data_IF_652581464544
#
_entry.id   IF_652581464544
#
_cell.length_a   1.000
_cell.length_b   1.000
_cell.length_c   1.000
_cell.angle_alpha   90.00
_cell.angle_beta   90.00
_cell.angle_gamma   90.00
#
_symmetry.space_group_name_H-M   'P 1'
#
loop_
_entity.id
_entity.type
_entity.pdbx_description
1 polymer ?
#
# COMPACT_ATOMS: atom_id res chain seq x y z
N UNK A 1 -11.99 -0.04 -19.06
CA UNK A 1 -10.65 0.54 -18.25
C UNK A 1 -9.64 -0.68 -18.80
N UNK A 2 -10.13 -2.09 -18.17
CA UNK A 2 -9.09 -3.00 -18.70
C UNK A 2 -8.75 -3.09 -19.58
N UNK A 3 -8.92 -3.57 -21.04
CA UNK A 3 -8.52 -2.74 -22.05
C UNK A 3 -6.97 -1.49 -22.09
N UNK A 4 -7.56 -0.65 -21.32
CA UNK A 4 -7.24 0.46 -21.59
C UNK A 4 -5.13 0.56 -20.98
N UNK A 5 -5.79 -0.56 -19.58
CA UNK A 5 -4.88 -1.07 -18.55
C UNK A 5 -3.48 -2.03 -19.52
N UNK A 6 -4.12 -2.67 -20.16
CA UNK A 6 -3.27 -3.28 -21.35
C UNK A 6 -2.70 -2.89 -22.48
N UNK A 7 -3.18 -1.71 -23.18
CA UNK A 7 -2.64 -0.47 -23.78
C UNK A 7 -1.45 0.20 -22.96
N UNK A 8 -1.50 0.30 -21.75
CA UNK A 8 -0.34 0.99 -21.20
C UNK A 8 0.71 -0.24 -20.88
N UNK A 9 0.43 -0.70 -21.10
CA UNK A 9 1.09 -2.10 -20.94
C UNK A 9 2.17 -2.12 -21.74
N UNK A 10 1.64 -2.15 -23.24
CA UNK A 10 2.14 -2.02 -24.55
C UNK A 10 3.39 -0.93 -24.81
N UNK A 11 2.42 0.29 -23.82
CA UNK A 11 3.01 1.58 -24.56
C UNK A 11 4.24 1.38 -23.44
N UNK A 12 4.42 0.66 -22.51
CA UNK A 12 5.90 0.72 -21.54
C UNK A 12 6.46 -0.46 -22.43
N UNK A 13 6.45 -1.19 -22.92
CA UNK A 13 7.39 -2.43 -23.65
C UNK A 13 7.90 -1.82 -24.80
N UNK A 14 7.12 -0.89 -25.54
CA UNK A 14 6.98 0.13 -26.43
C UNK A 14 8.52 1.00 -26.17
N UNK A 15 7.62 1.72 -25.44
CA UNK A 15 9.14 2.59 -24.39
C UNK A 15 10.25 2.09 -24.30
N UNK A 16 10.51 1.29 -23.42
CA UNK A 16 11.35 -0.06 -23.08
C UNK A 16 12.35 -0.49 -24.17
N UNK A 17 11.92 -0.99 -25.59
CA UNK A 17 12.55 -1.41 -26.13
C UNK A 17 13.40 -0.15 -27.18
N UNK A 18 12.83 0.98 -26.96
CA UNK A 18 13.31 1.99 -27.73
C UNK A 18 14.18 2.73 -26.57
N UNK A 19 14.04 2.72 -25.48
CA UNK A 19 15.17 3.22 -24.88
C UNK A 19 16.61 2.16 -24.86
N UNK A 20 16.06 1.12 -24.92
CA UNK A 20 17.22 0.16 -24.96
C UNK A 20 18.05 0.40 -26.14
N UNK A 21 17.47 0.41 -27.26
CA UNK A 21 18.13 0.14 -28.95
C UNK A 21 18.87 1.64 -28.92
N UNK A 22 18.58 2.77 -28.28
CA UNK A 22 19.50 3.95 -27.71
C UNK A 22 20.51 4.04 -26.57
N UNK A 23 20.31 3.20 -25.50
CA UNK A 23 21.88 3.16 -24.56
C UNK A 23 22.81 2.34 -24.84
N UNK A 24 22.59 1.90 -26.10
CA UNK A 24 23.67 0.63 -26.56
C UNK A 24 23.73 -0.34 -25.26
N UNK A 25 22.89 -0.65 -24.73
CA UNK A 25 23.29 -1.97 -23.10
C UNK A 25 22.67 -2.96 -24.12
N UNK A 26 23.35 -3.98 -24.10
CA UNK A 26 22.57 -5.16 -23.79
C UNK A 26 21.65 -6.02 -22.68
N UNK A 27 20.50 -5.31 -23.10
CA UNK A 27 19.74 -5.77 -22.29
C UNK A 27 18.25 -5.70 -22.72
N UNK A 28 17.88 -7.39 -22.78
CA UNK A 28 16.91 -8.16 -23.12
C UNK A 28 15.56 -8.05 -22.00
N UNK A 29 14.26 -7.75 -22.48
CA UNK A 29 12.85 -7.80 -21.73
C UNK A 29 12.66 -8.39 -22.75
N UNK A 30 11.48 -9.82 -22.31
CA UNK A 30 10.53 -10.76 -23.35
C UNK A 30 9.43 -9.64 -22.65
N UNK A 31 8.10 -10.18 -23.68
CA UNK A 31 7.03 -8.95 -24.03
C UNK A 31 6.18 -9.79 -22.13
N UNK A 32 6.61 -11.01 -22.14
CA UNK A 32 5.78 -11.54 -21.22
C UNK A 32 6.23 -11.39 -19.56
N UNK A 33 7.34 -10.66 -19.61
CA UNK A 33 8.35 -10.10 -18.64
C UNK A 33 7.43 -8.42 -17.80
N UNK A 34 6.60 -7.94 -19.32
CA UNK A 34 6.14 -6.78 -18.48
C UNK A 34 4.81 -7.38 -17.92
N UNK A 35 4.55 -8.09 -18.69
CA UNK A 35 2.88 -8.69 -17.76
C UNK A 35 3.61 -9.35 -16.41
N UNK A 36 4.21 -9.93 -16.28
CA UNK A 36 4.79 -10.14 -14.65
C UNK A 36 5.01 -8.97 -13.94
N UNK A 37 5.36 -8.01 -14.24
CA UNK A 37 5.55 -6.66 -13.57
C UNK A 37 3.88 -6.42 -13.38
N UNK A 38 3.02 -6.34 -14.26
CA UNK A 38 1.29 -6.13 -13.86
C UNK A 38 1.22 -7.11 -13.20
N UNK A 39 1.40 -8.38 -13.02
CA UNK A 39 0.87 -9.77 -12.66
C UNK A 39 1.93 -9.43 -10.13
N UNK A 40 2.73 -8.45 -10.21
CA UNK A 40 3.14 -8.26 -8.83
C UNK A 40 2.28 -8.30 -7.87
N UNK A 41 1.22 -7.86 -8.16
CA UNK A 41 0.04 -7.97 -6.72
C UNK A 41 -0.45 -8.83 -6.88
N UNK A 42 -0.85 -9.81 -7.67
CA UNK A 42 -0.67 -11.70 -7.73
C UNK A 42 -0.42 -12.79 -7.14
N UNK A 43 1.07 -12.12 -7.21
CA UNK A 43 1.87 -13.22 -7.04
C UNK A 43 2.28 -13.60 -5.79
N UNK A 44 1.36 -13.35 -4.69
CA UNK A 44 1.79 -13.84 -3.32
C UNK A 44 0.69 -14.58 -3.21
N UNK A 45 -0.19 -15.02 -3.85
CA UNK A 45 -1.34 -15.96 -3.53
C UNK A 45 -0.91 -16.83 -4.75
N UNK A 46 -0.33 -16.74 -5.83
CA UNK A 46 0.29 -17.84 -6.85
C UNK A 46 1.29 -19.07 -6.00
N UNK A 47 2.44 -18.11 -5.06
CA UNK A 47 3.34 -18.55 -4.45
C UNK A 47 2.72 -19.45 -2.98
N UNK A 48 1.63 -19.01 -2.73
CA UNK A 48 1.03 -19.85 -1.96
C UNK A 48 0.11 -21.05 -2.04
N UNK A 49 -0.24 -21.02 -3.43
CA UNK A 49 -0.70 -22.18 -4.24
C UNK A 49 -0.17 -23.47 -4.69
N UNK A 50 0.99 -22.91 -5.13
CA UNK A 50 2.59 -23.44 -5.50
C UNK A 50 3.58 -23.75 -3.82
N UNK A 51 2.98 -23.87 -3.01
CA UNK A 51 3.60 -23.97 -1.78
C UNK A 51 5.30 -23.28 -1.83
N UNK A 52 5.29 -22.24 -2.56
CA UNK A 52 6.86 -21.31 -2.62
C UNK A 52 7.10 -20.31 -1.20
N UNK A 53 7.75 -20.92 -0.77
CA UNK A 53 8.15 -19.97 0.72
C UNK A 53 8.22 -18.85 0.49
N UNK A 54 7.67 -17.58 1.01
CA UNK A 54 7.44 -16.60 0.48
C UNK A 54 8.12 -15.51 1.91
N UNK A 55 8.16 -14.68 1.61
CA UNK A 55 8.25 -13.87 2.36
C UNK A 55 6.98 -12.34 2.21
N UNK A 56 6.25 -12.48 2.92
CA UNK A 56 4.67 -11.56 2.58
C UNK A 56 4.91 -10.20 2.56
N UNK A 57 4.75 -9.73 1.93
CA UNK A 57 4.48 -8.06 1.74
C UNK A 57 3.61 -7.81 2.46
N UNK A 58 3.68 -6.95 3.53
CA UNK A 58 2.41 -6.55 4.39
C UNK A 58 2.02 -4.55 4.73
N UNK A 59 1.89 -4.02 5.15
CA UNK A 59 1.41 -2.89 5.23
C UNK A 59 0.57 -2.89 6.72
N UNK A 60 1.25 -1.60 7.39
CA UNK A 60 0.32 -0.86 8.10
C UNK A 60 -0.27 0.52 8.08
N UNK A 61 -1.86 0.68 8.28
CA UNK A 61 -2.04 1.75 7.60
C UNK A 61 -2.77 2.25 8.96
N UNK A 62 -2.86 3.06 9.18
CA UNK A 62 -3.22 4.25 9.94
C UNK A 62 -4.18 5.05 9.43
N UNK A 63 -5.30 5.50 10.34
CA UNK A 63 -6.31 6.93 10.10
C UNK A 63 -6.94 7.59 11.28
N UNK A 64 -6.14 9.27 11.28
CA UNK A 64 -6.21 9.72 12.46
C UNK A 64 -7.24 10.56 12.34
N UNK A 65 -8.03 11.01 12.93
CA UNK A 65 -8.83 12.29 13.42
C UNK A 65 -7.76 13.09 14.24
N UNK A 66 -7.34 14.25 13.76
CA UNK A 66 -6.53 15.01 14.77
C UNK A 66 -7.34 16.74 15.12
N UNK A 67 -7.59 16.87 16.30
CA UNK A 67 -8.52 17.81 16.91
C UNK A 67 -7.53 19.23 16.55
N UNK A 68 -8.25 20.15 15.79
CA UNK A 68 -7.87 21.44 15.60
C UNK A 68 -8.94 22.34 16.37
N UNK A 69 -8.50 23.63 16.35
CA UNK A 69 -8.64 24.85 17.00
C UNK A 69 -9.57 25.43 16.33
N UNK A 70 -11.59 25.03 16.94
CA UNK A 70 -12.41 26.08 16.39
C UNK A 70 -12.51 26.16 14.92
N UNK A 71 -11.85 24.33 14.26
CA UNK A 71 -12.50 24.17 13.09
C UNK A 71 -12.62 22.38 12.84
N UNK A 72 -12.82 21.99 12.06
CA UNK A 72 -13.12 20.29 11.59
C UNK A 72 -11.63 20.00 11.56
N UNK A 73 -11.42 18.30 12.08
CA UNK A 73 -11.03 17.93 12.47
C UNK A 73 -9.67 17.68 11.19
N UNK A 74 -8.49 17.56 11.52
CA UNK A 74 -7.57 17.35 10.45
C UNK A 74 -7.34 15.79 9.99
N UNK A 75 -7.82 15.08 9.06
CA UNK A 75 -7.48 13.56 8.93
C UNK A 75 -6.25 12.92 8.58
N UNK A 76 -5.45 12.67 9.08
CA UNK A 76 -4.12 12.00 8.80
C UNK A 76 -4.12 11.08 8.87
N UNK A 77 -3.58 9.88 7.36
CA UNK A 77 -3.36 8.65 6.65
C UNK A 77 -2.31 8.43 6.46
N UNK A 78 -1.79 7.49 7.65
CA UNK A 78 -0.29 6.68 7.30
C UNK A 78 -0.69 4.96 6.61
N UNK A 79 0.51 5.26 5.91
CA UNK A 79 0.91 3.78 5.26
C UNK A 79 2.52 3.65 5.16
N UNK A 80 3.02 2.39 5.86
CA UNK A 80 4.04 1.85 6.12
C UNK A 80 3.73 0.08 5.04
N UNK A 81 5.11 0.12 4.85
CA UNK A 81 5.00 -1.13 3.47
C UNK A 81 6.35 -2.20 4.51
N UNK A 82 5.81 -2.96 4.76
CA UNK A 82 7.18 -4.00 5.45
C UNK A 82 7.09 -4.82 4.19
N UNK A 83 8.43 -5.39 3.07
CA UNK A 83 8.54 -5.71 2.27
C UNK A 83 10.28 -6.88 2.50
N UNK A 84 10.40 -7.29 1.18
CA UNK A 84 11.95 -7.57 1.16
C UNK A 84 12.80 -6.17 0.73
N UNK A 85 14.16 -5.85 1.54
CA UNK A 85 14.94 -4.96 0.81
C UNK A 85 14.92 -4.45 -0.34
N UNK A 86 15.38 -5.89 -1.34
CA UNK A 86 15.55 -5.65 -2.22
C UNK A 86 14.25 -4.91 -3.19
N UNK A 87 13.08 -4.60 -2.78
CA UNK A 87 12.12 -3.93 -2.91
C UNK A 87 11.76 -2.43 -3.03
N UNK A 88 13.01 -1.62 -1.95
CA UNK A 88 12.96 -0.68 -1.82
C UNK A 88 13.76 0.75 -2.75
N UNK A 89 13.28 0.05 -4.04
CA UNK A 89 13.68 1.01 -5.62
C UNK A 89 11.98 1.38 -5.34
N UNK A 90 11.61 2.66 -4.68
CA UNK A 90 10.27 3.58 -5.12
C UNK A 90 10.33 4.49 -5.61
N UNK A 91 8.97 4.61 -6.72
CA UNK A 91 8.45 5.61 -7.08
C UNK A 91 7.20 6.17 -6.65
N UNK A 92 6.84 7.42 -6.31
CA UNK A 92 5.82 8.47 -6.23
C UNK A 92 5.07 8.55 -8.06
N UNK A 93 3.96 8.19 -8.18
CA UNK A 93 4.05 8.14 -9.66
C UNK A 93 2.12 9.37 -9.68
N UNK A 94 1.99 9.86 -10.65
CA UNK A 94 1.27 10.71 -10.73
C UNK A 94 0.45 10.40 -12.06
N UNK A 95 -0.45 10.01 -12.29
CA UNK A 95 -1.24 9.60 -13.50
C UNK A 95 -2.24 10.67 -13.92
N UNK A 96 -2.13 11.86 -15.09
CA UNK A 96 -3.65 12.89 -15.18
C UNK A 96 -3.63 12.41 -16.64
N UNK A 97 -5.06 11.57 -16.65
CA UNK A 97 -5.18 11.48 -18.31
C UNK A 97 -6.66 12.27 -18.58
N UNK A 98 -6.43 13.06 -19.58
CA UNK A 98 -7.63 13.80 -20.08
C UNK A 98 -9.43 12.93 -20.55
N UNK A 99 -9.92 13.53 -20.22
CA UNK A 99 -11.49 12.82 -20.71
C UNK A 99 -11.86 12.40 -22.31
N UNK A 100 -10.75 13.25 -23.10
CA UNK A 100 -10.74 13.62 -24.33
C UNK A 100 -10.37 12.21 -25.22
N UNK A 101 -9.74 11.36 -24.74
CA UNK A 101 -9.23 10.42 -25.26
C UNK A 101 -9.87 8.99 -25.73
N UNK A 102 -11.36 8.94 -25.62
CA UNK A 102 -12.38 8.45 -25.54
C UNK A 102 -13.26 9.56 -26.08
N UNK A 103 -13.36 9.13 -27.94
CA UNK A 103 -14.93 9.96 -28.19
C UNK A 103 -16.37 9.24 -27.99
N UNK A 104 -16.04 8.49 -27.15
CA UNK A 104 -17.35 7.94 -26.53
C UNK A 104 -17.95 8.35 -25.36
N UNK A 105 -19.12 9.54 -25.06
CA UNK A 105 -20.13 9.80 -24.37
C UNK A 105 -19.65 9.79 -22.99
N UNK A 106 -19.26 8.83 -22.23
CA UNK A 106 -18.51 8.66 -20.65
C UNK A 106 -17.67 9.03 -20.42
N UNK A 107 -17.91 10.18 -19.75
CA UNK A 107 -16.50 11.14 -18.81
C UNK A 107 -16.07 10.18 -17.75
N UNK A 108 -14.62 10.06 -17.67
CA UNK A 108 -13.90 9.40 -16.19
C UNK A 108 -13.79 10.07 -15.71
N UNK A 109 -14.91 9.51 -14.33
CA UNK A 109 -14.74 10.25 -12.84
C UNK A 109 -13.48 10.87 -12.71
N UNK A 110 -12.29 10.19 -12.47
CA UNK A 110 -11.16 10.15 -12.02
C UNK A 110 -10.53 10.28 -12.94
N UNK A 111 -9.87 12.01 -12.64
CA UNK A 111 -9.05 12.39 -13.75
C UNK A 111 -7.70 11.89 -13.54
N UNK A 112 -7.21 12.30 -12.08
CA UNK A 112 -5.54 11.89 -11.57
C UNK A 112 -5.60 11.08 -10.39
N UNK A 113 -4.41 10.02 -10.80
CA UNK A 113 -4.22 9.03 -9.37
C UNK A 113 -2.80 8.88 -9.03
N UNK A 114 -2.60 9.12 -7.82
CA UNK A 114 -1.27 9.30 -7.18
C UNK A 114 -1.15 8.02 -6.66
N UNK A 115 0.21 7.51 -6.71
CA UNK A 115 0.06 6.08 -6.07
C UNK A 115 1.79 6.37 -5.72
N UNK A 116 1.82 5.24 -4.52
CA UNK A 116 3.52 4.66 -4.43
C UNK A 116 3.25 3.60 -5.37
N UNK A 117 4.54 3.55 -5.70
CA UNK A 117 4.99 2.35 -7.08
C UNK A 117 6.41 2.18 -6.84
N UNK A 118 6.63 1.72 -8.05
CA UNK A 118 8.35 0.87 -8.72
C UNK A 118 8.32 1.36 -10.14
N UNK A 119 9.23 1.07 -10.58
CA UNK A 119 10.10 1.36 -11.83
C UNK A 119 8.85 0.46 -12.57
N UNK A 120 8.93 0.11 -13.81
CA UNK A 120 7.85 -0.80 -14.86
C UNK A 120 6.37 -0.86 -14.32
N UNK A 121 5.89 -0.76 -12.96
CA UNK A 121 4.85 -0.97 -12.45
C UNK A 121 3.51 0.17 -13.40
N UNK A 122 2.42 -0.20 -13.37
CA UNK A 122 1.41 0.99 -13.91
C UNK A 122 0.16 1.28 -12.69
N UNK A 123 0.60 0.07 -11.76
CA UNK A 123 -0.32 0.41 -10.42
C UNK A 123 0.47 0.64 -8.95
N UNK A 124 0.36 0.33 -7.85
CA UNK A 124 0.68 0.43 -6.63
C UNK A 124 0.89 -1.25 -6.40
N UNK A 125 1.60 -1.72 -6.17
CA UNK A 125 1.68 -3.07 -5.20
C UNK A 125 1.69 -2.72 -3.57
N UNK A 126 1.85 -1.49 -3.41
CA UNK A 126 1.46 -1.54 -1.94
C UNK A 126 0.48 -1.31 -1.30
N UNK A 127 -1.28 -1.26 -2.27
CA UNK A 127 -2.03 -0.73 -2.02
C UNK A 127 -2.15 1.14 -1.54
N UNK A 128 -1.51 2.00 -1.69
CA UNK A 128 -1.77 2.82 -1.43
C UNK A 128 -2.24 3.95 -2.82
N UNK A 129 -3.15 4.66 -2.41
CA UNK A 129 -3.74 5.68 -3.82
C UNK A 129 -4.46 6.94 -3.09
N UNK A 130 -4.16 7.70 -3.65
CA UNK A 130 -5.28 9.04 -4.03
C UNK A 130 -5.88 9.37 -5.22
N UNK A 131 -6.84 9.59 -5.27
CA UNK A 131 -7.68 9.52 -6.71
C UNK A 131 -8.64 10.53 -6.79
N UNK A 132 -8.21 11.75 -7.88
CA UNK A 132 -8.96 12.83 -7.53
C UNK A 132 -9.81 12.28 -9.12
N UNK A 133 -10.91 13.34 -8.68
CA UNK A 133 -11.82 13.61 -10.11
C UNK A 133 -12.81 15.44 -9.73
N UNK A 134 -13.39 15.69 -10.87
CA UNK A 134 -13.55 17.13 -10.95
C UNK A 134 -14.81 17.47 -9.32
N UNK A 135 -15.31 16.45 -8.66
CA UNK A 135 -15.89 17.11 -7.59
C UNK A 135 -15.74 15.86 -6.60
N UNK A 136 -15.02 14.83 -7.08
CA UNK A 136 -14.67 13.65 -6.04
C UNK A 136 -13.24 13.67 -5.50
N UNK A 137 -13.00 13.31 -4.62
CA UNK A 137 -11.86 12.92 -3.77
C UNK A 137 -11.64 11.64 -3.24
N UNK A 138 -11.20 10.43 -3.42
CA UNK A 138 -10.77 8.85 -3.06
C UNK A 138 -9.86 8.56 -2.17
N UNK A 139 -9.44 8.13 -1.20
CA UNK A 139 -8.20 8.21 -0.99
C UNK A 139 -7.97 6.32 -0.55
N UNK A 140 -7.66 5.52 -1.13
CA UNK A 140 -7.57 3.86 -1.27
C UNK A 140 -6.09 3.93 -0.52
N UNK A 141 -6.34 3.24 0.62
CA UNK A 141 -4.85 2.20 1.32
C UNK A 141 -5.15 0.93 1.81
N UNK A 142 -4.33 -0.02 1.76
CA UNK A 142 -4.61 -1.53 2.32
C UNK A 142 -3.28 -1.68 2.00
N UNK A 143 -3.74 -3.36 3.07
CA UNK A 143 -2.43 -4.12 3.22
C UNK A 143 -3.25 -5.85 2.91
N UNK A 144 -2.69 -6.76 3.05
CA UNK A 144 -2.55 -7.85 3.04
C UNK A 144 -3.10 -9.03 4.34
N UNK A 145 -4.35 -9.68 3.99
CA UNK A 145 -4.94 -9.95 5.45
C UNK A 145 -4.24 -11.41 5.24
N UNK A 146 -3.73 -11.61 6.24
CA UNK A 146 -2.95 -12.86 7.37
C UNK A 146 -3.75 -14.14 7.20
N UNK A 147 -3.91 -14.45 5.92
CA UNK A 147 -5.36 -15.93 6.03
C UNK A 147 -4.41 -17.15 6.06
N UNK A 148 -4.54 -17.74 7.12
CA UNK A 148 -4.15 -19.16 7.41
C UNK A 148 -4.29 -20.55 6.60
N UNK A 149 -5.72 -20.19 6.01
CA UNK A 149 -6.43 -21.29 5.45
C UNK A 149 -6.01 -21.87 4.38
N UNK A 150 -5.47 -22.18 3.88
CA UNK A 150 -4.90 -23.10 2.38
C UNK A 150 -6.12 -23.31 1.74
N UNK A 151 -7.50 -23.76 1.92
CA UNK A 151 -8.61 -24.23 1.30
C UNK A 151 -9.03 -23.13 0.59
N UNK A 152 -8.58 -21.85 1.01
CA UNK A 152 -8.88 -20.53 0.51
C UNK A 152 -8.65 -20.47 -1.09
N UNK A 153 -7.10 -20.78 -0.84
CA UNK A 153 -6.52 -20.72 -2.63
C UNK A 153 -6.99 -21.88 -3.07
N UNK A 154 -8.09 -22.60 -3.19
CA UNK A 154 -8.74 -23.53 -4.14
C UNK A 154 -9.36 -22.67 -5.18
N UNK A 155 -10.14 -21.42 -4.49
CA UNK A 155 -10.74 -20.32 -5.26
C UNK A 155 -10.47 -19.73 -5.89
N UNK A 156 -8.93 -20.05 -6.56
CA UNK A 156 -7.77 -19.20 -7.54
C UNK A 156 -8.37 -19.84 -8.83
N UNK A 157 -8.92 -19.36 -9.95
CA UNK A 157 -9.44 -19.74 -10.78
C UNK A 157 -8.31 -18.63 -12.21
N UNK A 158 -7.84 -19.69 -12.92
CA UNK A 158 -6.62 -18.33 -14.11
C UNK A 158 -7.89 -18.48 -15.07
N UNK A 159 -9.16 -18.87 -15.31
CA UNK A 159 -10.54 -18.38 -16.22
C UNK A 159 -11.39 -17.27 -15.56
N UNK A 160 -11.54 -16.46 -16.53
CA UNK A 160 -12.86 -15.69 -16.45
C UNK A 160 -12.48 -14.47 -15.14
N UNK A 161 -11.26 -14.44 -15.17
CA UNK A 161 -11.04 -13.32 -13.97
C UNK A 161 -10.34 -12.36 -14.30
N UNK A 162 -10.00 -11.33 -13.80
CA UNK A 162 -9.34 -9.81 -14.21
C UNK A 162 -8.14 -10.19 -13.38
N UNK A 163 -6.63 -9.67 -13.16
CA UNK A 163 -5.91 -9.21 -12.22
C UNK A 163 -6.05 -8.07 -11.57
N UNK A 164 -5.52 -8.28 -10.41
CA UNK A 164 -5.60 -7.75 -9.05
C UNK A 164 -5.39 -5.92 -9.78
N UNK A 165 -4.19 -5.84 -10.06
CA UNK A 165 -3.83 -4.40 -10.51
C UNK A 165 -4.66 -3.97 -11.68
N UNK A 166 -4.99 -4.61 -12.29
CA UNK A 166 -5.79 -4.28 -13.50
C UNK A 166 -7.43 -3.84 -12.63
N UNK A 167 -8.31 -4.81 -12.06
CA UNK A 167 -9.23 -4.54 -11.14
C UNK A 167 -9.17 -2.84 -10.60
N UNK A 168 -8.11 -2.93 -9.55
CA UNK A 168 -8.04 -1.99 -8.62
C UNK A 168 -7.71 -0.59 -9.35
N UNK A 169 -7.12 -0.71 -10.39
CA UNK A 169 -7.20 0.85 -11.71
C UNK A 169 -8.15 1.40 -12.59
N UNK A 170 -9.15 0.19 -12.59
CA UNK A 170 -10.16 0.12 -12.98
C UNK A 170 -11.23 0.70 -12.05
N UNK A 171 -11.61 0.51 -11.12
CA UNK A 171 -11.97 1.41 -9.45
C UNK A 171 -11.89 2.18 -9.36
N UNK A 172 -10.11 2.59 -9.26
CA UNK A 172 -9.53 3.76 -9.19
C UNK A 172 -10.03 5.03 -9.96
N UNK A 173 -10.11 4.30 -11.50
CA UNK A 173 -10.62 5.38 -12.33
C UNK A 173 -12.57 5.71 -12.59
N UNK A 174 -13.45 4.73 -12.27
CA UNK A 174 -14.49 4.35 -12.52
C UNK A 174 -15.38 4.80 -11.29
N UNK A 175 -14.87 4.63 -9.87
CA UNK A 175 -15.41 4.50 -8.76
C UNK A 175 -15.35 6.36 -8.14
N UNK A 176 -16.85 6.67 -8.70
CA UNK A 176 -17.44 8.04 -7.81
C UNK A 176 -17.86 7.92 -5.98
N UNK A 177 -17.42 7.13 -5.11
CA UNK A 177 -17.38 6.84 -4.10
C UNK A 177 -16.80 5.52 -3.75
N UNK A 178 -16.43 5.28 -2.28
CA UNK A 178 -16.12 4.13 -1.41
C UNK A 178 -16.92 2.71 -1.98
N UNK A 179 -18.31 3.35 -2.01
CA UNK A 179 -19.06 2.27 -2.15
C UNK A 179 -19.35 1.85 -3.99
N UNK A 180 -19.10 2.33 -5.01
CA UNK A 180 -19.05 1.82 -6.11
C UNK A 180 -17.46 1.64 -6.46
N UNK A 181 -16.68 2.00 -5.73
CA UNK A 181 -15.03 1.16 -5.60
C UNK A 181 -15.24 -0.40 -5.61
N UNK A 182 -15.82 -0.66 -3.96
CA UNK A 182 -16.18 -1.71 -3.89
C UNK A 182 -16.68 -2.42 -4.76
N UNK A 183 -18.03 -2.60 -5.38
CA UNK A 183 -18.63 -2.68 -6.28
C UNK A 183 -17.67 -3.36 -7.39
N UNK A 184 -16.97 -2.18 -7.83
CA UNK A 184 -16.19 -2.23 -9.21
C UNK A 184 -14.68 -3.65 -8.24
N UNK A 185 -14.47 -3.92 -7.57
CA UNK A 185 -13.43 -5.00 -6.99
C UNK A 185 -14.40 -5.91 -6.94
N UNK A 186 -15.28 -6.01 -6.61
CA UNK A 186 -15.93 -7.60 -5.89
C UNK A 186 -16.83 -7.98 -7.42
N UNK A 187 -16.17 -7.47 -8.97
CA UNK A 187 -16.16 -8.18 -10.07
C UNK A 187 -15.30 -8.30 -10.43
N UNK A 188 -15.26 -9.63 -10.94
CA UNK A 188 -14.49 -11.12 -11.43
C UNK A 188 -13.01 -10.70 -10.20
N UNK A 189 -13.42 -10.90 -9.18
CA UNK A 189 -12.57 -11.31 -8.68
C UNK A 189 -12.21 -13.14 -8.59
N UNK A 190 -10.77 -13.10 -9.06
CA UNK A 190 -9.95 -14.44 -9.27
C UNK A 190 -9.59 -15.30 -8.61
N UNK A 191 -9.63 -15.01 -7.09
CA UNK A 191 -9.25 -15.29 -6.02
C UNK A 191 -7.12 -15.27 -5.83
N UNK A 192 -7.04 -14.48 -6.48
CA UNK A 192 -5.99 -13.88 -6.24
C UNK A 192 -5.37 -12.66 -4.96
N UNK A 193 -6.37 -12.52 -4.14
CA UNK A 193 -5.85 -11.69 -3.57
C UNK A 193 -6.87 -11.83 -1.94
N UNK A 194 -6.11 -11.62 -0.62
CA UNK A 194 -6.29 -12.07 0.02
C UNK A 194 -5.87 -10.14 1.20
N UNK A 195 -7.01 -9.44 0.66
CA UNK A 195 -6.39 -8.14 1.60
C UNK A 195 -7.67 -7.05 2.12
N UNK A 196 -7.12 -5.71 2.61
CA UNK A 196 -8.17 -5.28 3.54
C UNK A 196 -7.61 -3.84 2.41
N UNK A 197 -9.12 -2.63 2.60
CA UNK A 197 -8.90 -1.96 2.48
C UNK A 197 -9.94 -0.83 2.72
N UNK A 198 -8.93 0.38 2.93
CA UNK A 198 -10.01 1.72 3.63
C UNK A 198 -10.52 2.26 2.27
N UNK A 199 -11.27 2.90 2.25
CA UNK A 199 -11.39 3.66 1.09
C UNK A 199 -12.00 4.75 1.87
N UNK A 200 -11.80 6.10 1.66
CA UNK A 200 -12.01 7.59 2.90
C UNK A 200 -11.86 8.43 1.82
N UNK A 201 -13.55 8.95 1.68
CA UNK A 201 -13.69 10.25 0.96
C UNK A 201 -13.52 11.14 2.14
N UNK A 202 -12.86 12.51 1.70
CA UNK A 202 -12.28 13.56 2.71
C UNK A 202 -13.75 14.37 2.50
N UNK A 203 -14.31 14.84 1.51
CA UNK A 203 -15.49 16.01 1.70
C UNK A 203 -16.86 15.64 2.34
N UNK A 204 -16.81 14.48 2.42
CA UNK A 204 -18.18 13.51 2.88
C UNK A 204 -18.15 12.81 4.75
N UNK A 205 -16.17 12.85 4.81
CA UNK A 205 -16.14 11.97 5.68
C UNK A 205 -16.22 11.01 6.01
N UNK A 206 -16.40 10.25 4.78
CA UNK A 206 -17.64 8.73 4.79
C UNK A 206 -16.34 7.55 4.45
N UNK A 207 -16.11 6.88 5.24
CA UNK A 207 -14.92 5.56 5.22
C UNK A 207 -15.67 4.25 5.05
N UNK A 208 -15.54 3.90 4.19
CA UNK A 208 -16.07 2.03 3.86
C UNK A 208 -14.45 1.43 4.16
N UNK A 209 -14.63 -0.03 4.84
CA UNK A 209 -13.49 -1.18 5.04
C UNK A 209 -14.01 -2.14 4.19
N UNK A 210 -13.08 -2.36 3.42
CA UNK A 210 -13.26 -3.52 2.36
C UNK A 210 -12.21 -4.65 2.71
N UNK A 211 -12.76 -5.75 2.96
CA UNK A 211 -12.09 -6.78 2.65
C UNK A 211 -12.29 -8.23 1.57
N UNK A 212 -11.57 -8.24 1.24
CA UNK A 212 -11.49 -9.35 -0.19
C UNK A 212 -10.67 -10.86 0.51
N UNK A 213 -11.53 -11.36 0.19
CA UNK A 213 -10.53 -12.85 0.01
C UNK A 213 -10.84 -13.60 -1.03
N UNK A 214 -10.10 -14.76 -1.77
CA UNK A 214 -10.40 -15.53 -2.83
C UNK A 214 -11.86 -15.78 -2.97
N UNK A 215 -12.86 -16.53 -1.84
CA UNK A 215 -14.14 -16.94 -1.93
C UNK A 215 -14.96 -15.34 -1.59
N UNK A 216 -15.09 -14.63 -0.90
CA UNK A 216 -15.56 -13.74 -0.78
C UNK A 216 -15.13 -11.92 -1.07
N UNK A 217 -16.24 -11.12 -1.17
CA UNK A 217 -15.35 -9.53 -0.98
C UNK A 217 -16.29 -9.30 -0.32
N UNK A 218 -16.71 -8.61 0.91
CA UNK A 218 -17.27 -7.49 1.65
C UNK A 218 -16.85 -6.35 2.28
N UNK A 219 -17.55 -5.27 2.32
CA UNK A 219 -17.91 -3.99 3.26
C UNK A 219 -18.29 -3.74 4.06
N UNK A 220 -17.99 -2.79 4.77
CA UNK A 220 -19.37 -2.34 5.90
C UNK A 220 -18.55 -0.76 5.97
N UNK A 221 -19.80 0.41 5.86
CA UNK A 221 -19.51 1.18 6.34
C UNK A 221 -19.28 1.60 7.46
N UNK A 222 -18.31 2.15 7.97
CA UNK A 222 -17.00 2.54 9.11
C UNK A 222 -17.62 3.69 9.53
N UNK A 223 -18.01 4.80 9.02
CA UNK A 223 -17.96 6.02 9.17
C UNK A 223 -18.43 6.73 10.33
N UNK A 224 -19.36 6.10 11.37
CA UNK A 224 -19.48 7.26 12.31
C UNK A 224 -18.91 6.01 14.10
N UNK A 225 -18.21 4.83 13.28
CA UNK A 225 -17.44 3.63 14.03
C UNK A 225 -16.21 4.92 14.31
N UNK A 226 -15.35 5.19 13.04
CA UNK A 226 -14.36 5.98 13.15
C UNK A 226 -14.85 7.75 13.75
N UNK A 227 -15.50 8.09 13.41
CA UNK A 227 -16.15 9.67 14.16
C UNK A 227 -16.20 9.46 15.61
N UNK A 228 -16.53 8.04 16.37
CA UNK A 228 -16.09 7.68 17.46
C UNK A 228 -15.13 7.60 18.29
N UNK A 229 -14.57 6.48 17.59
CA UNK A 229 -13.30 6.07 17.89
C UNK A 229 -12.15 7.33 18.05
N UNK A 230 -11.82 8.27 16.86
CA UNK A 230 -10.86 9.18 16.23
C UNK A 230 -9.79 8.52 15.76
N UNK A 231 -10.20 6.96 15.14
CA UNK A 231 -8.88 6.27 14.58
C UNK A 231 -9.23 5.04 13.92
N UNK A 232 -8.53 4.31 12.78
CA UNK A 232 -8.46 2.96 12.80
C UNK A 232 -7.14 2.88 12.49
N UNK A 233 -6.70 1.46 12.73
CA UNK A 233 -5.62 0.71 12.58
C UNK A 233 -5.58 -0.60 11.83
N UNK A 234 -5.16 -0.78 10.65
CA UNK A 234 -4.99 -2.06 9.72
C UNK A 234 -3.18 -2.76 9.38
N UNK A 235 -3.48 -4.03 10.12
CA UNK A 235 -2.33 -4.44 10.19
C UNK A 235 -2.88 -5.93 9.73
N UNK A 236 -3.44 -6.49 8.54
CA UNK A 236 -4.01 -7.45 8.19
C UNK A 236 -4.71 -8.88 9.14
N UNK A 237 -5.26 -8.15 10.43
CA UNK A 237 -5.83 -8.57 11.22
C UNK A 237 -7.79 -8.39 11.04
N UNK A 238 -8.33 -9.19 10.29
CA UNK A 238 -10.01 -9.06 9.65
C UNK A 238 -10.51 -8.05 10.99
N UNK A 239 -11.54 -7.44 10.66
CA UNK A 239 -12.55 -6.66 10.96
C UNK A 239 -13.84 -7.26 10.79
N UNK A 240 -14.06 -8.51 10.17
CA UNK A 240 -15.62 -8.89 10.12
C UNK A 240 -15.30 -10.10 10.91
N UNK A 241 -16.40 -10.37 11.81
CA UNK A 241 -16.48 -11.30 11.88
C UNK A 241 -16.48 -13.07 10.77
N UNK A 242 -17.35 -12.87 9.73
CA UNK A 242 -17.64 -13.91 9.01
C UNK A 242 -16.40 -14.07 8.17
N UNK A 243 -15.49 -13.06 7.95
CA UNK A 243 -13.93 -12.98 7.08
C UNK A 243 -12.73 -13.83 8.01
N UNK A 244 -12.91 -13.46 10.01
CA UNK A 244 -12.15 -14.72 10.93
C UNK A 244 -12.40 -15.60 11.02
N UNK A 245 -13.96 -16.22 10.26
CA UNK A 245 -13.69 -17.52 10.46
C UNK A 245 -13.88 -18.37 9.32
N UNK A 246 -13.12 -17.68 8.25
CA UNK A 246 -12.66 -18.41 7.10
C UNK A 246 -11.09 -18.06 7.26
N UNK A 247 -10.40 -17.20 7.59
CA UNK A 247 -8.94 -16.74 7.57
C UNK A 247 -8.31 -17.50 8.74
N UNK A 248 -9.25 -17.56 9.82
CA UNK A 248 -8.60 -18.36 11.18
C UNK A 248 -7.18 -17.27 11.77
N UNK A 249 -6.95 -16.48 12.03
CA UNK A 249 -5.36 -15.67 12.18
C UNK A 249 -5.29 -16.22 13.40
N UNK A 250 -3.79 -16.01 13.33
CA UNK A 250 -3.26 -16.34 14.33
C UNK A 250 -3.18 -15.52 15.57
N UNK A 251 -3.46 -16.13 16.75
CA UNK A 251 -4.00 -14.87 17.67
C UNK A 251 -3.20 -14.03 18.37
N UNK A 252 -1.74 -14.02 18.08
CA UNK A 252 -0.68 -13.30 17.84
C UNK A 252 -1.28 -12.23 16.91
N UNK A 253 -1.76 -12.04 15.83
CA UNK A 253 -1.93 -10.54 15.17
C UNK A 253 -3.08 -10.19 16.05
N UNK A 254 -3.95 -10.92 16.56
CA UNK A 254 -5.09 -9.95 17.19
C UNK A 254 -4.23 -9.21 18.56
N UNK A 255 -3.27 -9.58 19.32
CA UNK A 255 -2.62 -9.08 20.29
C UNK A 255 -2.22 -7.99 19.60
N UNK A 256 -1.14 -8.22 18.40
CA UNK A 256 -0.48 -7.11 17.69
C UNK A 256 -0.75 -6.05 16.96
N UNK A 257 -2.28 -6.38 16.89
CA UNK A 257 -3.37 -4.96 15.82
C UNK A 257 -3.86 -4.28 17.62
N UNK A 258 -3.96 -5.21 18.62
CA UNK A 258 -4.55 -4.34 20.17
C UNK A 258 -3.10 -3.16 20.35
N UNK A 259 -2.09 -3.88 20.21
CA UNK A 259 -0.51 -2.95 20.74
C UNK A 259 -0.78 -2.01 19.75
N UNK A 260 -0.65 -1.87 18.43
CA UNK A 260 -0.19 -0.96 17.41
C UNK A 260 -1.40 0.22 17.76
N UNK A 261 -2.89 -0.67 17.74
CA UNK A 261 -3.99 0.22 18.41
C UNK A 261 -3.69 1.50 19.34
N UNK A 262 -2.69 1.17 20.74
CA UNK A 262 -2.69 1.98 21.31
C UNK A 262 -1.39 3.16 21.29
N UNK A 263 -0.67 2.90 20.23
CA UNK A 263 0.18 3.58 20.42
C UNK A 263 -0.29 4.90 19.82
N UNK A 264 -1.29 5.40 18.86
CA UNK A 264 -2.35 6.08 19.13
C UNK A 264 -3.05 7.27 20.44
N UNK A 265 -3.01 7.09 21.12
CA UNK A 265 -4.14 7.40 22.24
C UNK A 265 -3.02 8.85 22.52
N UNK A 266 -2.03 8.69 22.56
CA UNK A 266 -1.11 9.98 22.75
C UNK A 266 -1.15 11.20 21.67
N UNK A 267 -1.51 11.08 20.47
CA UNK A 267 -1.64 11.66 19.11
C UNK A 267 -2.47 12.43 18.98
N UNK A 268 -1.98 13.40 19.09
CA UNK A 268 -2.85 14.98 19.11
C UNK A 268 -2.31 15.99 18.06
N UNK A 269 -1.39 15.55 16.97
CA UNK A 269 -1.52 16.53 16.29
C UNK A 269 -0.31 16.03 15.36
N UNK A 270 0.14 16.68 14.01
CA UNK A 270 0.26 15.92 12.57
C UNK A 270 1.93 15.61 12.85
N UNK A 271 2.74 16.47 13.64
CA UNK A 271 4.11 16.06 14.11
C UNK A 271 3.87 14.70 14.84
N UNK A 272 3.07 14.46 15.85
CA UNK A 272 3.12 13.05 16.72
C UNK A 272 2.55 12.16 15.99
N UNK A 273 1.84 12.38 14.99
CA UNK A 273 1.73 11.58 13.94
C UNK A 273 2.66 11.12 13.17
N UNK A 274 3.42 11.70 12.86
CA UNK A 274 4.45 11.50 11.47
C UNK A 274 5.53 10.92 12.49
N UNK A 275 5.67 11.36 13.87
CA UNK A 275 6.87 10.82 14.47
C UNK A 275 6.40 8.78 15.00
N UNK A 276 5.21 8.87 15.30
CA UNK A 276 4.51 7.61 15.62
C UNK A 276 4.90 6.57 14.23
N UNK A 277 4.43 7.27 12.71
CA UNK A 277 4.87 6.44 11.47
C UNK A 277 6.32 6.52 11.30
N UNK A 278 6.84 7.13 11.71
CA UNK A 278 8.13 6.82 11.61
C UNK A 278 9.15 6.16 12.24
N UNK A 279 8.59 6.16 13.40
CA UNK A 279 9.36 5.36 15.04
C UNK A 279 9.51 6.43 15.70
N UNK A 280 9.57 6.74 16.96
CA UNK A 280 9.72 7.54 17.78
C UNK A 280 10.36 9.12 17.64
N UNK A 281 10.30 9.87 17.64
CA UNK A 281 10.84 11.34 18.51
C UNK A 281 12.15 10.58 19.08
N UNK A 282 13.16 11.36 19.10
CA UNK A 282 14.81 10.87 19.97
C UNK A 282 14.75 10.75 21.29
N UNK A 283 13.46 11.00 22.15
CA UNK A 283 13.57 11.07 23.68
C UNK A 283 12.64 9.85 23.55
N UNK A 284 12.07 8.98 23.40
CA UNK A 284 10.96 8.17 24.10
C UNK A 284 11.45 6.71 23.10
N UNK A 285 12.14 6.57 22.13
CA UNK A 285 12.08 5.01 21.43
C UNK A 285 12.93 4.38 22.82
N UNK A 286 12.67 3.99 23.72
CA UNK A 286 13.39 3.14 24.96
C UNK A 286 13.00 1.29 23.61
N UNK A 287 14.16 0.79 24.07
CA UNK A 287 13.95 -0.57 23.39
C UNK A 287 13.06 -1.30 23.92
N UNK A 288 12.82 -1.10 24.86
CA UNK A 288 11.73 -1.80 25.91
C UNK A 288 9.78 -1.68 24.79
N UNK A 289 9.77 -0.90 24.14
CA UNK A 289 8.51 -0.64 23.05
C UNK A 289 8.45 -1.63 22.15
N UNK A 290 9.86 -2.09 21.31
CA UNK A 290 10.21 -2.97 20.45
C UNK A 290 10.19 -4.28 20.78
N UNK A 291 8.93 -4.95 20.24
CA UNK A 291 9.41 -6.56 21.15
C UNK A 291 9.92 -7.34 20.05
N UNK A 292 11.24 -7.43 20.33
CA UNK A 292 12.32 -8.25 19.72
C UNK A 292 12.09 -9.58 19.42
N UNK A 293 10.77 -10.49 19.79
CA UNK A 293 9.97 -12.00 19.81
C UNK A 293 9.15 -11.67 19.16
N UNK A 294 8.43 -10.91 18.54
CA UNK A 294 7.38 -10.93 17.67
C UNK A 294 8.18 -11.05 16.40
N UNK A 295 7.41 -12.40 15.54
CA UNK A 295 7.07 -12.98 14.27
C UNK A 295 7.51 -11.89 13.29
N UNK A 296 8.78 -11.17 12.32
CA UNK A 296 8.70 -10.44 11.38
C UNK A 296 7.16 -10.57 10.44
N UNK A 297 6.53 -9.43 10.56
CA UNK A 297 7.19 -8.16 10.14
C UNK A 297 6.22 -7.11 11.21
N UNK A 298 5.89 -7.78 12.41
CA UNK A 298 5.29 -6.76 13.05
C UNK A 298 5.21 -5.27 14.03
N UNK A 299 6.17 -4.68 13.52
CA UNK A 299 6.37 -3.28 14.36
C UNK A 299 6.42 -2.30 13.61
N UNK A 300 5.96 -1.31 13.65
CA UNK A 300 5.27 -0.19 13.00
C UNK A 300 6.75 0.19 11.87
N UNK A 301 7.68 0.24 12.63
CA UNK A 301 9.02 0.20 11.75
C UNK A 301 9.93 -0.77 11.75
N UNK A 302 9.40 -1.86 11.72
CA UNK A 302 10.54 -3.17 11.43
C UNK A 302 11.37 -2.93 10.86
N UNK A 303 12.88 -3.66 11.67
CA UNK A 303 13.81 -3.31 10.97
C UNK A 303 14.61 -4.93 11.25
N UNK A 304 14.69 -5.89 10.23
CA UNK A 304 14.82 -7.08 10.32
C UNK A 304 16.58 -7.24 10.36
N UNK A 305 17.31 -6.21 9.69
CA UNK A 305 18.77 -5.86 9.74
C UNK A 305 19.33 -5.50 10.45
N UNK A 306 18.22 -5.24 11.55
CA UNK A 306 19.48 -5.07 13.26
C UNK A 306 18.89 -6.29 14.13
N UNK A 307 18.33 -7.17 13.54
CA UNK A 307 17.72 -8.66 14.76
C UNK A 307 19.25 -9.56 15.00
N UNK A 308 19.11 -10.00 15.82
CA UNK A 308 19.65 -10.96 16.05
C UNK A 308 20.70 -12.07 15.13
N UNK A 309 19.17 -12.28 14.38
CA UNK A 309 19.91 -13.15 13.11
C UNK A 309 19.14 -12.05 11.97
N UNK A 310 20.07 -11.47 11.34
CA UNK A 310 19.60 -9.96 10.19
C UNK A 310 18.84 -10.52 9.33
N UNK A 311 17.84 -10.31 9.06
CA UNK A 311 16.92 -10.57 7.84
C UNK A 311 16.76 -9.61 6.78
N UNK A 312 16.85 -9.67 5.43
CA UNK A 312 17.40 -8.70 4.52
C UNK A 312 15.04 -8.01 4.68
N UNK A 313 14.92 -7.86 5.16
CA UNK A 313 12.82 -7.83 5.19
C UNK A 313 13.16 -6.44 6.32
N UNK A 314 12.13 -5.53 6.15
CA UNK A 314 11.28 -4.64 7.20
C UNK A 314 10.66 -3.78 6.87
N UNK A 315 10.34 -2.96 7.25
CA UNK A 315 9.69 -1.60 6.57
C UNK A 315 10.79 -0.17 5.77
N UNK A 316 10.18 -0.57 4.38
CA UNK A 316 10.67 -0.17 3.52
C UNK A 316 10.43 1.22 3.11
N UNK A 317 9.29 1.98 3.38
CA UNK A 317 8.59 3.12 3.19
C UNK A 317 7.69 3.60 4.17
N UNK A 318 7.21 4.77 3.89
CA UNK A 318 6.22 5.37 4.48
C UNK A 318 5.71 6.58 4.26
N UNK A 319 4.05 6.80 4.16
CA UNK A 319 3.43 7.42 3.07
C UNK A 319 2.40 8.28 4.47
N UNK A 320 2.43 9.18 4.54
CA UNK A 320 1.87 10.33 4.90
C UNK A 320 0.80 11.31 4.08
N UNK A 321 -0.57 11.45 4.56
CA UNK A 321 -1.17 12.32 4.01
C UNK A 321 -2.36 13.27 5.24
N UNK A 322 -2.03 14.23 4.62
CA UNK A 322 -3.16 15.13 5.92
C UNK A 322 -4.02 15.96 5.08
N UNK A 323 -5.02 15.91 5.45
CA UNK A 323 -6.49 15.96 4.44
C UNK A 323 -7.39 16.65 5.47
N UNK A 324 -7.99 18.22 5.48
CA UNK A 324 -8.59 18.85 5.77
C UNK A 324 -9.96 19.01 4.92
N UNK A 325 -10.96 19.54 5.49
CA UNK A 325 -12.67 19.43 4.89
C UNK A 325 -12.60 20.00 3.72
N UNK A 326 -11.38 21.26 3.42
CA UNK A 326 -11.60 21.90 2.13
C UNK A 326 -10.93 20.99 1.09
N UNK A 327 -10.22 19.89 1.38
CA UNK A 327 -9.78 19.21 0.69
C UNK A 327 -7.74 19.72 0.38
N UNK A 328 -7.73 20.72 1.29
CA UNK A 328 -5.78 20.85 1.32
C UNK A 328 -5.40 19.40 2.23
N UNK A 329 -4.29 19.69 1.09
CA UNK A 329 -3.71 18.13 1.16
C UNK A 329 -1.76 18.22 1.31
N UNK A 330 -1.73 17.79 2.54
CA UNK A 330 -0.33 17.72 2.45
C UNK A 330 0.31 15.99 2.81
N UNK A 331 1.22 15.54 1.54
CA UNK A 331 1.79 14.69 1.38
C UNK A 331 2.91 14.65 1.66
N UNK A 332 3.56 13.52 1.87
CA UNK A 332 4.92 13.22 2.60
C UNK A 332 5.19 11.74 2.48
N UNK A 333 6.03 11.00 1.61
CA UNK A 333 6.88 10.15 1.90
C UNK A 333 8.62 10.02 2.43
N UNK A 334 8.85 8.97 2.49
CA UNK A 334 10.23 8.46 3.07
C UNK A 334 10.42 7.19 2.38
N UNK A 335 11.23 7.22 1.45
CA UNK A 335 11.99 5.78 1.16
C UNK A 335 13.20 5.28 2.13
N UNK A 336 12.78 3.91 2.22
CA UNK A 336 13.99 3.39 3.23
C UNK A 336 13.48 3.23 4.54
N UNK A 337 13.94 2.03 5.37
CA UNK A 337 14.18 1.84 6.86
C UNK A 337 14.11 2.85 7.50
N UNK A 338 13.48 3.05 8.28
CA UNK A 338 13.09 3.87 9.33
C UNK A 338 14.65 4.09 10.20
N UNK A 339 15.14 5.57 10.14
CA UNK A 339 16.41 6.29 10.92
C UNK A 339 15.66 6.99 12.52
N UNK A 340 17.02 6.97 13.36
CA UNK A 340 17.00 7.57 14.55
C UNK A 340 18.01 7.57 15.37
N UNK A 341 18.68 8.22 16.30
CA UNK A 341 19.81 7.91 17.38
C UNK A 341 20.19 6.41 17.33
N UNK A 342 19.29 5.60 17.03
CA UNK A 342 19.64 4.04 17.76
C UNK A 342 19.52 3.51 16.94
N UNK A 343 19.16 3.87 15.71
CA UNK A 343 19.06 2.69 14.69
C UNK A 343 19.43 3.86 13.53
N UNK A 344 21.31 2.91 12.76
CA UNK A 344 21.59 4.00 12.27
C UNK A 344 21.19 3.88 10.67
N UNK A 345 21.13 4.38 9.42
CA UNK A 345 20.97 3.88 8.43
C UNK A 345 21.02 2.71 7.32
N UNK A 346 20.36 1.98 6.63
CA UNK A 346 20.36 0.72 6.13
C UNK A 346 21.53 0.81 5.27
N UNK A 347 22.68 -0.16 5.17
CA UNK A 347 23.93 -0.29 4.39
C UNK A 347 23.58 -1.51 3.87
N UNK A 348 23.96 -1.65 2.15
CA UNK A 348 23.95 -2.78 1.59
C UNK A 348 25.14 -3.54 1.80
N UNK A 349 26.27 -3.03 1.53
CA UNK A 349 27.58 -3.31 1.61
C UNK A 349 28.08 -4.16 3.39
N UNK A 350 27.45 -3.52 4.43
CA UNK A 350 27.26 -3.58 5.89
C UNK A 350 26.57 -4.63 6.47
N UNK A 351 25.11 -4.73 5.37
CA UNK A 351 24.52 -5.93 6.25
C UNK A 351 23.73 -6.96 5.53
N UNK A 352 24.26 -6.62 4.21
CA UNK A 352 24.32 -7.96 2.96
C UNK A 352 25.23 -7.63 1.51
N UNK A 353 26.11 -7.63 1.80
CA UNK A 353 27.00 -7.64 0.58
C UNK A 353 26.61 -8.53 -0.46
N UNK A 354 26.06 -9.50 -0.33
CA UNK A 354 25.72 -10.72 -1.29
C UNK A 354 24.75 -10.64 -1.94
N UNK A 355 23.78 -9.78 -1.24
CA UNK A 355 22.30 -9.73 -2.04
C UNK A 355 22.23 -8.73 -3.13
N UNK A 356 21.70 -9.46 -4.47
CA UNK A 356 21.66 -8.12 -5.61
C UNK A 356 20.60 -7.26 -4.77
N UNK A 357 21.50 -5.87 -5.20
CA UNK A 357 20.57 -4.87 -5.40
C UNK A 357 20.58 -3.63 -6.76
N UNK A 358 20.50 -4.22 -8.03
CA UNK A 358 20.96 -3.49 -8.67
C UNK A 358 19.85 -2.58 -8.85
N UNK A 359 20.42 -1.17 -8.89
CA UNK A 359 19.71 0.15 -9.24
C UNK A 359 19.49 1.06 -7.93
N UNK A 360 19.86 0.52 -6.54
CA UNK A 360 19.83 0.64 -5.31
C UNK A 360 21.22 1.64 -4.90
N UNK A 361 20.94 2.58 -4.24
CA UNK A 361 22.08 3.42 -3.49
C UNK A 361 22.46 2.03 -2.28
N UNK A 362 23.72 2.41 -1.87
CA UNK A 362 24.24 1.69 -0.87
C UNK A 362 23.71 1.93 0.40
N UNK A 363 23.33 2.71 0.57
CA UNK A 363 22.71 3.79 1.85
C UNK A 363 21.84 4.43 1.78
N UNK A 364 20.41 4.02 2.38
CA UNK A 364 19.54 4.41 2.47
C UNK A 364 19.30 5.55 3.86
N UNK A 365 19.64 6.77 3.59
CA UNK A 365 19.63 7.39 4.60
C UNK A 365 18.95 9.16 3.81
N UNK A 366 17.58 8.92 3.55
CA UNK A 366 16.64 10.00 2.76
C UNK A 366 15.63 10.67 3.89
N UNK A 367 15.79 12.09 3.86
CA UNK A 367 14.59 12.76 4.30
C UNK A 367 13.11 12.65 3.80
N UNK A 368 12.36 13.02 4.48
CA UNK A 368 10.79 13.26 4.25
C UNK A 368 10.88 14.33 2.80
N UNK A 369 10.25 13.45 1.32
CA UNK A 369 9.77 14.47 0.28
C UNK A 369 8.43 14.51 0.00
N UNK A 370 7.79 15.84 0.34
CA UNK A 370 7.11 16.31 -0.45
C UNK A 370 7.24 16.34 -1.71
N UNK A 371 5.92 15.87 -2.76
CA UNK A 371 5.94 15.52 -4.21
C UNK A 371 6.06 16.35 -4.79
N UNK A 372 7.01 16.83 -5.58
CA UNK A 372 6.96 17.73 -6.63
C UNK A 372 7.45 17.29 -8.08
N UNK A 373 5.79 17.28 -8.69
CA UNK A 373 5.51 16.93 -9.99
C UNK A 373 6.64 17.22 -11.55
N UNK A 374 7.15 16.29 -11.93
CA UNK A 374 8.06 16.33 -13.23
C UNK A 374 6.69 15.67 -14.22
N UNK A 375 6.44 16.24 -14.96
CA UNK A 375 5.98 16.01 -16.17
C UNK A 375 6.70 15.47 -17.32
N UNK A 376 6.85 14.32 -17.56
CA UNK A 376 7.80 13.59 -18.74
C UNK A 376 6.35 12.84 -20.07
#
# INVERSE_FOLDING_TARGET
MVRLFYIQLDGLEAGWKHAVRRSRKSVSLESDDFLWLALASDMPAFQRVFNISDIPTSSIIYVKSLPKDNSEPLIAIGHNTAAPYTQMLRLLKKYTFGSTALKTATSIPRRSIVMSSYPGALSSKDEFYTVRGDNHELVVSGTSLRASNQSEWSFLYPKDHVMLSVRLMAANRLATSGQTWFETMSHQNGGASANQWITFEPRSMTMLLVEQLPSVTVAMNYTEEFKKAGYVCYVGASNFQNVNEIVRPAKEVNAWRDSLARLQENVTTFQQFREMMRGCSQEECTAENENPGADPPLGLTYRGDLEDQPLPYGVIDTKILAIDQDGAETFEAVSGPATSRLRPPFSWSESFPNISHIGHPDIFEFGSVTPTWVWV
#
